data_IF_503841284580
#
_entry.id   IF_503841284580
#
_cell.length_a   1.000
_cell.length_b   1.000
_cell.length_c   1.000
_cell.angle_alpha   90.00
_cell.angle_beta   90.00
_cell.angle_gamma   90.00
#
_symmetry.space_group_name_H-M   'P 1'
#
loop_
_entity.id
_entity.type
_entity.pdbx_description
1 polymer ?
#
# COMPACT_ATOMS: atom_id res chain seq x y z
N UNK A 1 -5.31 -1.76 23.93
CA UNK A 1 -4.91 -0.88 22.44
C UNK A 1 -4.76 -2.46 21.34
N UNK A 2 -5.20 -2.13 20.24
CA UNK A 2 -5.79 -3.13 19.09
C UNK A 2 -4.68 -2.51 17.87
N UNK A 3 -3.90 -3.35 17.08
CA UNK A 3 -3.60 -2.84 16.24
C UNK A 3 -3.19 -3.50 14.51
N UNK A 4 -3.93 -3.20 13.51
CA UNK A 4 -3.27 -4.15 12.32
C UNK A 4 -2.19 -3.63 11.94
N UNK A 5 -1.14 -4.78 12.45
CA UNK A 5 0.00 -4.34 12.18
C UNK A 5 1.00 -5.31 11.02
N UNK A 6 2.17 -4.98 10.15
CA UNK A 6 3.03 -5.49 9.26
C UNK A 6 4.28 -5.32 10.22
N UNK A 7 5.01 -6.58 10.04
CA UNK A 7 6.82 -6.72 10.59
C UNK A 7 7.56 -6.66 9.35
N UNK A 8 8.72 -6.58 9.69
CA UNK A 8 9.55 -6.96 8.90
C UNK A 8 11.08 -8.06 9.76
N UNK A 9 10.87 -9.11 9.01
CA UNK A 9 11.64 -9.72 9.71
C UNK A 9 13.04 -9.87 8.81
N UNK A 10 14.08 -10.23 9.32
CA UNK A 10 15.52 -10.52 8.37
C UNK A 10 15.96 -11.84 8.35
N UNK A 11 16.90 -11.89 7.70
CA UNK A 11 17.75 -13.36 7.17
C UNK A 11 17.73 -14.00 8.93
N UNK A 12 18.27 -12.92 9.81
CA UNK A 12 18.37 -14.43 10.99
C UNK A 12 17.10 -14.82 11.98
N UNK A 13 15.78 -14.02 11.26
CA UNK A 13 14.25 -14.02 11.57
C UNK A 13 14.30 -13.24 12.92
N UNK A 14 15.11 -11.96 13.14
CA UNK A 14 14.74 -11.07 14.15
C UNK A 14 13.70 -9.64 13.46
N UNK A 15 12.73 -9.38 14.48
CA UNK A 15 11.86 -8.30 13.71
C UNK A 15 12.34 -6.61 13.90
N UNK A 16 13.11 -6.30 12.62
CA UNK A 16 13.61 -5.45 12.28
C UNK A 16 12.59 -4.08 12.12
N UNK A 17 11.29 -4.25 11.95
CA UNK A 17 10.71 -3.41 11.28
C UNK A 17 9.28 -4.03 11.62
N UNK A 18 8.38 -2.63 12.63
CA UNK A 18 6.83 -2.43 12.33
C UNK A 18 6.37 -1.06 12.30
N UNK A 19 5.07 -1.59 11.38
CA UNK A 19 4.55 -0.54 10.98
C UNK A 19 2.78 -1.11 11.48
N UNK A 20 1.76 -0.07 11.94
CA UNK A 20 0.74 -0.09 12.30
C UNK A 20 -0.23 1.21 11.17
N UNK A 21 -1.35 0.18 10.75
CA UNK A 21 -2.21 0.77 9.57
C UNK A 21 -2.99 1.58 9.97
N UNK A 22 -2.76 2.86 9.23
CA UNK A 22 -2.87 4.40 9.69
C UNK A 22 -4.25 4.37 8.71
N UNK A 23 -4.45 4.06 7.42
CA UNK A 23 -6.04 4.75 7.33
C UNK A 23 -6.78 3.39 7.71
N UNK A 24 -7.65 3.40 8.40
CA UNK A 24 -8.47 1.72 8.80
C UNK A 24 -9.68 2.18 7.77
N UNK A 25 -9.96 1.21 6.80
CA UNK A 25 -11.15 1.53 6.32
C UNK A 25 -12.64 0.77 7.48
N UNK A 26 -13.59 1.47 6.27
CA UNK A 26 -14.33 1.46 7.27
C UNK A 26 -15.42 1.27 8.13
N UNK A 27 -16.13 0.88 8.80
CA UNK A 27 -16.93 1.97 10.11
C UNK A 27 -16.84 1.33 11.33
N UNK A 28 -17.34 1.57 12.66
CA UNK A 28 -17.85 0.87 13.91
C UNK A 28 -18.67 0.15 14.10
N UNK A 29 -20.17 0.74 13.54
CA UNK A 29 -21.03 0.33 13.38
C UNK A 29 -21.71 -1.46 12.77
N UNK A 30 -22.43 -2.26 13.39
CA UNK A 30 -22.74 -3.50 12.89
C UNK A 30 -23.65 -2.86 11.90
N UNK A 31 -24.10 -3.39 10.38
CA UNK A 31 -24.79 -3.14 10.00
C UNK A 31 -25.51 -4.92 9.06
N UNK A 32 -26.45 -4.97 9.96
CA UNK A 32 -26.72 -7.12 9.71
C UNK A 32 -26.81 -7.25 8.41
N UNK A 33 -27.50 -6.30 7.44
CA UNK A 33 -28.03 -6.02 6.21
C UNK A 33 -26.91 -6.61 5.27
N UNK A 34 -25.98 -6.02 5.26
CA UNK A 34 -25.10 -6.14 4.29
C UNK A 34 -23.95 -7.35 4.31
N UNK A 35 -23.88 -7.48 3.41
CA UNK A 35 -23.38 -8.70 2.53
C UNK A 35 -22.09 -9.43 3.00
N UNK A 36 -21.24 -8.34 3.87
CA UNK A 36 -19.99 -8.26 4.07
C UNK A 36 -19.66 -7.16 4.85
N UNK A 37 -18.80 -6.43 5.91
CA UNK A 37 -18.41 -5.38 6.47
C UNK A 37 -17.10 -5.38 6.75
N UNK A 38 -16.58 -3.91 6.44
CA UNK A 38 -15.19 -3.94 7.12
C UNK A 38 -15.37 -2.96 7.97
N UNK A 39 -15.26 -3.71 9.43
CA UNK A 39 -15.15 -3.77 11.13
C UNK A 39 -14.11 -3.03 11.05
N UNK A 40 -12.88 -2.24 10.49
CA UNK A 40 -11.30 -2.74 11.34
C UNK A 40 -11.44 -1.46 12.05
N UNK A 41 -12.29 -0.32 11.85
CA UNK A 41 -12.36 0.78 12.94
C UNK A 41 -13.57 0.33 13.77
N UNK A 42 -13.57 -1.30 14.27
CA UNK A 42 -14.41 -1.63 15.69
C UNK A 42 -13.57 -2.45 16.10
N UNK A 43 -12.35 -2.83 15.44
CA UNK A 43 -11.33 -3.68 16.32
C UNK A 43 -9.77 -3.20 16.22
N UNK A 44 -9.62 -2.10 15.59
CA UNK A 44 -7.94 -1.49 15.52
C UNK A 44 -8.28 0.00 15.89
N UNK A 45 -7.28 0.23 16.17
CA UNK A 45 -6.92 2.10 16.84
C UNK A 45 -6.00 2.73 15.31
N UNK A 46 -6.20 3.60 14.72
CA UNK A 46 -5.20 4.15 14.24
C UNK A 46 -3.53 3.81 14.33
N UNK A 47 -3.19 3.77 13.86
CA UNK A 47 -1.91 3.77 13.60
C UNK A 47 -0.73 4.34 14.62
N UNK A 48 0.25 4.21 15.14
CA UNK A 48 0.65 5.38 16.15
C UNK A 48 2.17 5.38 15.79
N UNK A 49 2.78 4.77 14.74
CA UNK A 49 4.21 4.35 14.52
C UNK A 49 4.76 5.65 13.51
N UNK A 50 3.86 6.64 13.04
CA UNK A 50 4.22 7.15 11.88
C UNK A 50 4.20 5.86 10.86
N UNK A 51 4.88 6.46 9.30
CA UNK A 51 5.33 6.14 8.23
C UNK A 51 6.91 5.37 8.25
N UNK A 52 7.19 4.71 9.44
CA UNK A 52 8.57 4.23 9.35
C UNK A 52 9.06 3.55 7.91
N UNK A 53 10.79 3.83 8.10
CA UNK A 53 11.11 3.43 6.64
C UNK A 53 11.99 2.18 7.67
N UNK A 54 12.82 1.21 6.78
CA UNK A 54 13.93 0.19 7.56
C UNK A 54 14.87 0.02 6.95
N UNK A 55 15.93 -0.09 7.03
CA UNK A 55 17.15 -0.77 6.63
C UNK A 55 17.39 -2.03 6.53
N UNK A 56 16.82 -2.99 5.20
CA UNK A 56 16.71 -4.38 5.17
C UNK A 56 17.39 -4.37 3.71
N UNK A 57 17.73 -5.93 3.78
CA UNK A 57 17.87 -6.77 2.57
C UNK A 57 18.69 -5.59 1.24
N UNK A 58 19.35 -4.85 1.37
CA UNK A 58 20.34 -3.69 0.80
C UNK A 58 19.70 -2.54 0.27
N UNK A 59 18.66 -2.33 0.91
CA UNK A 59 17.62 -1.00 0.75
C UNK A 59 17.18 -0.53 2.06
N UNK A 60 16.82 0.31 1.54
CA UNK A 60 15.53 1.53 2.75
C UNK A 60 14.10 0.42 2.25
N UNK A 61 13.55 0.29 2.68
CA UNK A 61 12.27 -0.75 3.25
C UNK A 61 11.21 0.27 3.45
N UNK A 62 9.94 0.44 3.23
CA UNK A 62 8.66 0.92 3.48
C UNK A 62 7.43 -0.25 3.42
N UNK A 63 6.19 0.42 4.31
CA UNK A 63 5.08 -0.68 4.64
C UNK A 63 3.92 0.14 4.64
N UNK A 64 3.00 -0.20 3.51
CA UNK A 64 1.58 -0.21 3.73
C UNK A 64 0.16 -1.48 3.91
N UNK A 65 -0.54 -1.25 4.55
CA UNK A 65 -1.60 -2.45 4.37
C UNK A 65 -2.83 -2.02 4.02
N UNK A 66 -3.58 -2.67 2.94
CA UNK A 66 -3.93 -2.75 2.33
C UNK A 66 -4.87 -1.06 1.89
N UNK A 67 -5.65 -0.70 2.72
CA UNK A 67 -6.49 0.68 2.39
C UNK A 67 -5.21 1.92 2.55
N UNK A 68 -4.10 1.92 3.10
CA UNK A 68 -3.07 2.61 3.00
C UNK A 68 -2.34 3.51 1.45
N UNK A 69 -2.93 2.02 0.51
CA UNK A 69 -2.24 2.38 -0.91
C UNK A 69 -3.07 3.63 -1.23
N UNK A 70 -4.23 3.26 -0.78
CA UNK A 70 -5.62 4.33 -1.81
C UNK A 70 -4.95 6.25 -1.00
N UNK A 71 -4.33 6.43 -0.07
CA UNK A 71 -4.06 7.37 0.22
C UNK A 71 -2.58 8.24 -0.61
N UNK A 72 -2.61 9.16 -1.03
CA UNK A 72 -1.23 9.14 -1.59
C UNK A 72 -0.38 10.14 -0.74
N UNK A 73 -1.14 10.21 0.35
CA UNK A 73 0.27 11.07 1.88
C UNK A 73 1.19 9.67 2.23
N UNK A 74 0.51 8.35 2.03
CA UNK A 74 1.27 6.70 2.59
C UNK A 74 2.86 7.05 2.07
N UNK A 75 2.15 6.95 0.67
CA UNK A 75 3.82 6.68 -0.37
C UNK A 75 4.42 8.46 -0.42
N UNK A 76 4.08 9.47 0.16
CA UNK A 76 4.35 10.70 -0.16
C UNK A 76 5.67 10.41 1.15
N UNK A 77 4.75 10.58 2.26
CA UNK A 77 5.52 9.99 3.56
C UNK A 77 6.70 9.33 3.51
N UNK A 78 6.74 8.51 2.82
CA UNK A 78 7.78 7.20 2.64
C UNK A 78 8.87 7.91 2.00
N UNK A 79 8.52 8.17 0.08
CA UNK A 79 9.21 8.79 -0.20
C UNK A 79 9.69 9.64 0.04
N UNK A 80 9.54 10.95 1.18
CA UNK A 80 10.68 12.20 1.53
C UNK A 80 11.18 11.29 2.89
N UNK A 81 11.25 9.93 2.64
CA UNK A 81 12.30 9.21 3.65
C UNK A 81 13.60 8.54 2.48
N UNK A 82 13.15 8.54 1.47
CA UNK A 82 14.13 8.09 -0.02
C UNK A 82 13.90 6.89 0.25
N UNK A 83 12.65 5.97 0.52
CA UNK A 83 12.21 5.01 0.77
C UNK A 83 12.47 3.99 -1.05
N UNK A 84 12.94 2.93 -1.14
CA UNK A 84 13.41 2.50 -2.42
C UNK A 84 12.16 0.81 -2.73
N UNK A 85 11.91 0.73 -1.55
CA UNK A 85 11.08 -0.50 -2.35
C UNK A 85 9.64 0.00 -0.98
N UNK A 86 8.17 -0.52 -1.58
CA UNK A 86 7.11 -0.40 -0.71
C UNK A 86 6.54 -1.26 -0.83
N UNK A 87 6.53 -2.31 0.32
CA UNK A 87 5.58 -3.50 0.29
C UNK A 87 4.22 -3.14 0.54
N UNK A 88 3.21 -4.05 0.30
CA UNK A 88 1.58 -3.95 0.51
C UNK A 88 1.12 -5.28 0.17
N UNK A 89 0.69 -5.35 1.57
CA UNK A 89 -0.10 -6.61 1.90
C UNK A 89 -1.61 -6.25 1.84
N UNK A 90 -2.58 -6.80 1.70
CA UNK A 90 -4.01 -6.66 1.07
C UNK A 90 -5.12 -7.75 0.75
N UNK A 91 -6.66 -7.49 1.24
CA UNK A 91 -7.51 -8.60 0.86
C UNK A 91 -8.53 -7.68 0.61
N UNK A 92 -8.29 -7.11 -0.34
CA UNK A 92 -9.91 -6.25 -1.46
C UNK A 92 -10.99 -6.91 -1.52
N UNK A 93 -12.06 -6.97 -0.95
CA UNK A 93 -13.43 -7.75 -1.99
C UNK A 93 -13.58 -7.23 -3.35
N UNK A 94 -14.15 -7.57 -4.35
CA UNK A 94 -14.77 -6.98 -5.23
C UNK A 94 -15.86 -6.48 -5.02
N UNK A 95 -16.55 -6.46 -4.32
CA UNK A 95 -18.15 -5.98 -3.84
C UNK A 95 -18.22 -4.61 -2.63
N UNK A 96 -17.97 -3.44 -3.05
CA UNK A 96 -18.05 -2.43 -2.14
C UNK A 96 -19.93 -2.04 -2.11
N UNK A 97 -20.66 -2.32 -0.51
CA UNK A 97 -21.55 -2.30 -0.09
C UNK A 97 -22.36 -0.83 -0.68
N UNK A 98 -21.32 0.51 0.15
CA UNK A 98 -21.79 1.74 0.14
C UNK A 98 -21.89 2.44 -1.98
N UNK A 99 -20.55 1.83 -2.51
CA UNK A 99 -20.47 1.78 -4.10
C UNK A 99 -20.52 0.86 -5.01
N UNK A 100 -22.03 -0.08 -4.91
CA UNK A 100 -21.88 -1.50 -6.42
C UNK A 100 -21.68 -1.04 -7.69
N UNK A 101 -22.35 0.43 -7.89
CA UNK A 101 -21.83 1.04 -9.05
C UNK A 101 -20.17 1.03 -9.59
N UNK A 102 -19.32 0.74 -8.63
CA UNK A 102 -17.45 1.03 -8.98
C UNK A 102 -17.00 -0.44 -8.83
N UNK A 103 -17.81 -1.30 -8.88
CA UNK A 103 -17.27 -2.53 -8.18
C UNK A 103 -16.79 -3.20 -9.40
N UNK A 104 -16.92 -2.73 -10.87
CA UNK A 104 -16.52 -3.31 -11.80
C UNK A 104 -14.78 -2.49 -12.02
N UNK A 105 -14.38 -1.70 -11.26
CA UNK A 105 -13.66 -0.63 -10.66
C UNK A 105 -12.80 -1.17 -10.23
N UNK A 106 -12.53 -2.15 -9.13
CA UNK A 106 -11.73 -1.95 -7.63
C UNK A 106 -10.47 -2.60 -8.54
N UNK A 107 -10.53 -3.71 -9.62
CA UNK A 107 -8.83 -4.13 -10.16
C UNK A 107 -8.24 -3.01 -10.22
N UNK A 108 -9.07 -1.99 -11.30
CA UNK A 108 -8.37 -0.54 -11.90
C UNK A 108 -8.23 0.30 -11.00
N UNK A 109 -8.93 0.41 -10.04
CA UNK A 109 -8.04 1.45 -8.86
C UNK A 109 -6.91 0.89 -8.22
N UNK A 110 -7.25 -0.49 -7.92
CA UNK A 110 -5.79 -0.98 -7.21
C UNK A 110 -4.72 -0.73 -7.96
N UNK A 111 -4.53 -1.24 -9.03
CA UNK A 111 -3.62 -0.60 -9.79
C UNK A 111 -3.40 0.26 -9.88
N UNK A 112 -4.10 1.38 -10.15
CA UNK A 112 -4.04 2.47 -10.49
C UNK A 112 -3.15 3.50 -9.10
N UNK A 113 -3.54 3.00 -7.68
CA UNK A 113 -3.00 3.38 -6.66
C UNK A 113 -1.89 3.00 -6.63
N UNK A 114 -1.65 1.61 -7.16
CA UNK A 114 -0.08 1.33 -6.95
C UNK A 114 1.00 1.74 -7.68
N UNK A 115 0.56 1.72 -8.89
CA UNK A 115 0.95 2.75 -9.97
C UNK A 115 2.07 4.55 -9.32
N UNK A 116 0.36 4.99 -9.06
CA UNK A 116 0.87 6.21 -8.87
C UNK A 116 1.48 5.96 -7.88
N UNK A 117 1.85 5.20 -6.99
CA UNK A 117 2.54 5.85 -5.61
C UNK A 117 4.06 5.59 -5.76
N UNK A 118 3.85 3.89 -6.70
CA UNK A 118 5.10 4.04 -7.65
C UNK A 118 6.24 5.02 -8.21
N UNK A 119 5.36 6.02 -9.18
CA UNK A 119 6.10 6.91 -10.04
C UNK A 119 6.37 8.18 -9.48
N UNK A 120 4.75 8.87 -8.67
CA UNK A 120 5.33 9.99 -8.07
C UNK A 120 6.06 10.20 -7.14
N UNK A 121 6.91 8.79 -6.18
CA UNK A 121 7.56 8.71 -5.33
C UNK A 121 8.80 8.45 -5.71
N UNK A 122 9.20 7.67 -6.74
CA UNK A 122 10.10 7.27 -7.77
C UNK A 122 10.63 6.22 -6.69
N UNK A 123 9.56 4.75 -6.00
CA UNK A 123 10.22 3.78 -5.74
C UNK A 123 9.55 2.45 -6.47
N UNK A 124 10.10 1.20 -6.31
CA UNK A 124 9.53 0.01 -6.17
C UNK A 124 8.71 -0.48 -5.40
N UNK A 125 7.35 -1.07 -6.08
CA UNK A 125 6.64 -1.47 -5.07
C UNK A 125 5.99 -3.17 -5.49
N UNK A 126 5.95 -3.71 -4.31
CA UNK A 126 5.83 -5.02 -3.96
C UNK A 126 4.64 -5.15 -3.90
N UNK A 127 2.94 -5.27 -4.03
CA UNK A 127 1.99 -5.63 -4.07
C UNK A 127 1.32 -7.09 -4.01
N UNK A 128 1.36 -8.02 -2.60
CA UNK A 128 0.57 -8.93 -2.38
C UNK A 128 -1.15 -9.02 -2.51
N UNK A 129 -1.86 -9.13 -2.83
CA UNK A 129 -3.12 -9.63 -2.44
C UNK A 129 -3.61 -10.89 -2.42
N UNK A 130 -4.33 -11.08 -1.31
CA UNK A 130 -5.12 -12.50 -1.31
C UNK A 130 -5.86 -12.13 -2.63
N UNK A 131 -6.46 -13.82 -3.36
CA UNK A 131 -7.25 -13.76 -4.31
C UNK A 131 -8.42 -14.82 -4.24
N UNK A 132 -9.15 -15.11 -5.15
CA UNK A 132 -10.30 -15.90 -4.94
C UNK A 132 -11.47 -15.33 -3.66
N UNK A 133 -12.09 -16.73 -3.52
CA UNK A 133 -13.37 -16.39 -2.29
C UNK A 133 -13.28 -17.14 -1.20
N UNK A 134 -13.62 -16.00 -0.30
CA UNK A 134 -13.66 -16.77 1.07
C UNK A 134 -14.71 -15.94 1.85
N UNK A 135 -15.68 -16.62 2.66
CA UNK A 135 -16.70 -16.46 3.50
C UNK A 135 -17.71 -15.76 2.19
N UNK A 136 -18.21 -15.94 1.40
CA UNK A 136 -18.82 -14.93 0.72
C UNK A 136 -18.51 -14.10 0.13
N UNK A 137 -17.50 -13.88 -0.41
CA UNK A 137 -16.49 -12.69 -0.79
C UNK A 137 -15.90 -12.65 -1.60
N UNK A 138 -16.07 -12.25 -3.11
CA UNK A 138 -15.16 -12.35 -3.77
C UNK A 138 -13.92 -11.32 -3.60
N UNK A 139 -12.59 -11.84 -4.04
CA UNK A 139 -11.44 -10.74 -3.49
C UNK A 139 -10.73 -10.54 -5.12
N UNK A 140 -10.23 -9.65 -5.09
CA UNK A 140 -9.66 -8.79 -6.47
C UNK A 140 -8.69 -9.37 -7.11
N UNK A 141 -7.88 -10.22 -5.78
CA UNK A 141 -6.37 -10.22 -6.50
C UNK A 141 -5.80 -9.58 -6.88
N UNK A 142 -4.94 -9.55 -7.73
CA UNK A 142 -4.20 -8.54 -8.74
C UNK A 142 -2.79 -8.28 -8.32
N UNK A 143 -2.02 -9.36 -7.32
CA UNK A 143 -0.66 -9.14 -6.56
C UNK A 143 0.11 -8.44 -7.79
N UNK A 144 1.15 -7.42 -8.14
CA UNK A 144 2.01 -7.09 -8.68
C UNK A 144 3.16 -6.65 -7.99
N UNK A 145 4.30 -6.52 -9.00
CA UNK A 145 5.79 -5.79 -8.85
C UNK A 145 5.74 -4.27 -9.82
N UNK A 146 5.80 -3.05 -8.93
CA UNK A 146 5.71 -1.73 -10.16
C UNK A 146 7.07 -1.21 -10.21
N UNK A 147 7.58 -1.03 -11.24
CA UNK A 147 8.30 -0.09 -11.36
C UNK A 147 8.95 1.43 -10.78
N UNK A 148 9.46 1.86 -10.27
CA UNK A 148 9.96 3.39 -10.02
C UNK A 148 9.43 4.35 -11.40
N UNK A 149 9.15 3.84 -12.53
CA UNK A 149 8.48 4.26 -13.66
C UNK A 149 7.01 4.66 -13.41
N UNK A 150 6.47 3.77 -12.27
CA UNK A 150 4.81 3.39 -12.00
C UNK A 150 4.37 2.27 -13.51
N UNK A 151 5.32 1.00 -14.47
CA UNK A 151 5.27 0.51 -14.97
C UNK A 151 4.97 -0.71 -14.10
N UNK A 152 3.63 -1.69 -14.63
CA UNK A 152 4.02 -3.14 -13.81
C UNK A 152 4.70 -4.47 -14.36
N UNK A 153 5.76 -4.31 -13.94
CA UNK A 153 6.54 -5.21 -14.30
C UNK A 153 6.30 -7.21 -14.64
N UNK A 154 5.81 -6.78 -13.27
CA UNK A 154 4.95 -8.33 -13.26
C UNK A 154 3.37 -8.61 -12.65
N UNK A 155 2.80 -9.38 -12.76
CA UNK A 155 1.76 -9.35 -12.48
C UNK A 155 0.89 -11.26 -12.01
N UNK A 156 0.53 -11.04 -10.78
CA UNK A 156 -0.79 -12.23 -10.98
C UNK A 156 -1.67 -12.68 -12.23
N UNK A 157 -2.01 -13.32 -13.02
CA UNK A 157 -3.03 -13.57 -13.98
C UNK A 157 -4.57 -14.44 -13.20
N UNK A 158 -3.80 -15.10 -12.23
CA UNK A 158 -4.94 -16.56 -12.00
C UNK A 158 -5.71 -15.60 -10.02
N UNK A 159 -6.75 -16.07 -10.00
CA UNK A 159 -7.60 -15.98 -8.46
C UNK A 159 -7.22 -17.11 -7.90
N UNK A 160 -5.97 -18.23 -8.02
CA UNK A 160 -5.66 -19.24 -7.43
C UNK A 160 -4.28 -18.86 -6.59
N UNK A 161 -3.46 -20.15 -6.14
CA UNK A 161 -2.11 -19.79 -5.64
C UNK A 161 -1.39 -18.78 -7.02
N UNK A 162 -0.67 -18.29 -6.79
CA UNK A 162 0.47 -17.67 -7.81
C UNK A 162 1.45 -16.70 -7.28
N UNK A 163 2.51 -17.07 -7.64
CA UNK A 163 4.02 -16.53 -7.55
C UNK A 163 4.54 -15.96 -8.59
N UNK A 164 4.87 -14.75 -8.65
CA UNK A 164 5.57 -14.08 -9.24
C UNK A 164 6.94 -13.43 -8.64
N UNK A 165 7.66 -13.09 -9.76
CA UNK A 165 9.34 -12.42 -9.28
C UNK A 165 9.83 -11.64 -10.26
N UNK A 166 10.45 -11.00 -9.69
CA UNK A 166 11.05 -9.90 -10.42
C UNK A 166 12.29 -9.17 -9.72
N UNK A 167 13.47 -8.76 -10.93
CA UNK A 167 14.94 -8.41 -9.80
C UNK A 167 14.55 -6.43 -10.06
N UNK A 168 14.84 -6.29 -8.77
CA UNK A 168 14.48 -4.97 -8.58
C UNK A 168 15.80 -4.21 -8.47
N UNK A 169 16.24 -3.26 -9.78
CA UNK A 169 17.44 -2.51 -9.29
C UNK A 169 16.95 -1.45 -8.88
N UNK A 170 17.26 -1.16 -7.47
CA UNK A 170 17.59 0.33 -6.63
C UNK A 170 17.70 1.23 -6.91
N UNK A 171 18.58 1.42 -7.81
CA UNK A 171 19.20 2.62 -8.43
C UNK A 171 18.59 3.20 -9.07
N UNK A 172 17.25 2.85 -9.92
CA UNK A 172 16.47 3.22 -10.70
C UNK A 172 15.40 3.95 -9.68
N UNK A 173 15.39 3.58 -8.90
CA UNK A 173 14.86 5.25 -7.48
C UNK A 173 15.00 6.49 -7.66
N UNK A 174 16.80 6.25 -7.57
CA UNK A 174 17.56 7.75 -8.04
C UNK A 174 17.42 8.58 -8.63
N UNK A 175 17.12 7.86 -9.79
CA UNK A 175 17.05 8.23 -11.34
C UNK A 175 15.80 9.30 -11.38
N UNK A 176 14.97 8.67 -10.53
CA UNK A 176 13.47 9.23 -10.59
C UNK A 176 13.64 10.19 -9.47
N UNK A 177 14.13 10.03 -8.26
CA UNK A 177 13.61 11.20 -6.90
C UNK A 177 14.66 11.75 -7.21
N UNK A 178 16.09 12.45 -8.19
CA UNK A 178 17.35 13.01 -8.20
C UNK A 178 16.56 13.94 -9.23
N UNK A 179 16.12 13.65 -10.02
CA UNK A 179 15.66 14.33 -11.56
C UNK A 179 14.11 14.83 -11.66
N UNK A 180 13.38 13.48 -11.69
CA UNK A 180 11.68 13.92 -11.97
C UNK A 180 11.21 14.83 -10.75
N UNK A 181 11.24 14.02 -9.89
CA UNK A 181 10.57 14.25 -8.21
C UNK A 181 11.58 14.82 -7.27
N UNK A 182 12.39 15.49 -7.84
CA UNK A 182 13.06 16.18 -6.56
C UNK A 182 12.51 17.12 -5.74
N UNK A 183 12.11 16.40 -4.23
CA UNK A 183 11.34 16.86 -3.24
C UNK A 183 12.25 18.08 -2.75
N UNK A 184 13.40 18.28 -2.32
CA UNK A 184 14.21 18.84 -1.96
C UNK A 184 14.03 20.04 -2.76
N UNK A 185 14.38 20.18 -3.51
CA UNK A 185 13.87 20.94 -5.17
C UNK A 185 12.87 21.93 -5.59
N UNK A 186 11.91 20.69 -4.90
CA UNK A 186 10.76 21.22 -6.06
C UNK A 186 9.36 21.54 -5.63
N UNK A 187 9.28 20.55 -4.29
CA UNK A 187 8.62 20.96 -3.23
C UNK A 187 8.35 22.31 -2.44
N UNK A 188 6.86 22.42 -2.31
CA UNK A 188 6.41 24.08 -2.12
C UNK A 188 5.33 23.59 -0.45
N UNK A 189 6.51 22.86 0.60
CA UNK A 189 6.30 22.30 1.51
C UNK A 189 4.51 23.35 2.19
N UNK A 190 4.97 24.84 2.19
CA UNK A 190 4.14 25.73 2.54
C UNK A 190 3.28 26.00 2.39
N UNK A 191 3.05 25.55 1.34
CA UNK A 191 1.52 25.84 0.37
C UNK A 191 0.51 24.56 0.92
N UNK A 192 0.81 23.19 1.76
CA UNK A 192 0.55 22.69 1.61
C UNK A 192 0.04 22.14 2.94
N UNK A 193 -0.76 23.40 3.63
CA UNK A 193 -1.36 23.74 5.42
C UNK A 193 -2.26 23.44 5.41
N UNK A 194 -3.39 22.68 4.43
CA UNK A 194 -4.54 22.09 4.23
C UNK A 194 -4.80 20.45 4.70
N UNK A 195 -3.41 19.73 4.06
CA UNK A 195 -3.17 18.61 4.26
C UNK A 195 -2.75 17.92 5.67
N UNK A 196 -2.76 19.03 6.73
CA UNK A 196 -2.43 18.91 8.34
C UNK A 196 -3.45 19.74 8.75
N UNK A 197 -4.55 20.80 8.68
CA UNK A 197 -5.63 21.04 9.35
C UNK A 197 -6.99 20.04 9.28
N UNK A 198 -7.60 20.19 10.59
CA UNK A 198 -8.83 19.16 10.80
C UNK A 198 -9.66 20.26 10.85
#
# INVERSE_FOLDING_TARGET
RHFNTSIVVDGSGEIVGKYRKIHLPGHREHEPDWPFQHLEKRYFETGNLGFPVFESAGGTLGMCICNDRRWPEAFRMLGLQNVELVMVGYNTPVHYPRAPDFDYLQDFHNHLSVQAGAYQNGTWVAAAAKAGHEEGCDLIGGSCIVSPAGEIVSQCETLGDELITHECDLDLCRLIQDNIFNFSLHREPQTYGLLTQI
#
